data_IF_737207476046
#
_entry.id   IF_737207476046
#
_cell.length_a   1.000
_cell.length_b   1.000
_cell.length_c   1.000
_cell.angle_alpha   90.00
_cell.angle_beta   90.00
_cell.angle_gamma   90.00
#
_symmetry.space_group_name_H-M   'P 1'
#
loop_
_entity.id
_entity.type
_entity.pdbx_description
1 polymer ?
#
# COMPACT_ATOMS: atom_id res chain seq x y z
N UNK A 1 28.22 7.92 14.58
CA UNK A 1 27.07 7.08 14.31
C UNK A 1 27.35 6.36 12.72
N UNK A 2 26.53 5.23 13.14
CA UNK A 2 26.31 4.60 11.92
C UNK A 2 25.63 5.12 10.92
N UNK A 3 25.50 4.99 9.70
CA UNK A 3 25.09 6.02 9.27
C UNK A 3 23.68 4.69 8.09
N UNK A 4 22.64 5.06 7.52
CA UNK A 4 22.08 4.41 7.39
C UNK A 4 21.44 5.39 6.05
N UNK A 5 21.40 4.39 4.60
CA UNK A 5 20.54 5.39 3.63
C UNK A 5 19.39 4.81 3.37
N UNK A 6 18.22 5.14 3.09
CA UNK A 6 17.14 4.94 2.74
C UNK A 6 16.57 5.37 1.40
N UNK A 7 16.37 4.66 0.20
CA UNK A 7 16.19 4.88 -0.92
C UNK A 7 14.92 4.98 -1.00
N UNK A 8 13.39 5.85 -0.95
CA UNK A 8 12.63 6.00 -1.19
C UNK A 8 11.43 6.76 -0.29
N UNK A 9 11.29 8.30 -0.47
CA UNK A 9 10.67 8.40 0.10
C UNK A 9 9.08 8.27 0.49
N UNK A 10 8.31 7.17 0.29
CA UNK A 10 6.90 6.94 0.63
C UNK A 10 6.68 6.40 2.12
N UNK A 11 5.68 6.08 2.05
CA UNK A 11 5.65 5.82 3.92
C UNK A 11 6.10 4.45 4.32
N UNK A 12 6.71 3.73 3.59
CA UNK A 12 7.68 2.33 3.94
C UNK A 12 9.33 3.28 4.21
N UNK A 13 9.65 3.84 3.18
CA UNK A 13 10.62 4.17 3.71
C UNK A 13 10.79 5.94 4.86
N UNK A 14 9.65 6.35 5.28
CA UNK A 14 9.90 7.26 6.06
C UNK A 14 9.19 6.46 7.29
N UNK A 15 8.28 5.37 7.84
CA UNK A 15 8.39 4.84 8.66
C UNK A 15 9.44 3.98 8.81
N UNK A 16 10.48 3.85 7.78
CA UNK A 16 11.67 2.81 8.44
C UNK A 16 12.98 4.17 8.91
N UNK A 17 12.75 5.21 8.53
CA UNK A 17 13.76 6.62 8.78
C UNK A 17 13.06 6.90 10.51
N UNK A 18 12.15 6.73 10.81
CA UNK A 18 11.45 6.41 12.23
C UNK A 18 11.78 6.34 12.96
N UNK A 19 11.91 5.33 12.86
CA UNK A 19 12.31 3.78 13.93
C UNK A 19 13.90 3.86 14.00
N UNK A 20 14.60 4.09 12.76
CA UNK A 20 15.84 3.97 12.55
C UNK A 20 16.70 5.39 13.34
N UNK A 21 16.01 6.30 12.98
CA UNK A 21 16.35 7.73 13.83
C UNK A 21 16.15 7.48 15.27
N UNK A 22 14.92 6.74 15.85
CA UNK A 22 14.73 6.49 17.30
C UNK A 22 15.65 5.61 17.76
N UNK A 23 16.20 4.79 17.40
CA UNK A 23 17.41 3.78 17.44
C UNK A 23 18.74 3.96 17.21
N UNK A 24 19.03 5.56 17.03
CA UNK A 24 20.39 5.89 17.11
C UNK A 24 20.87 6.05 15.65
N UNK A 25 20.56 6.19 14.53
CA UNK A 25 20.94 6.19 13.42
C UNK A 25 21.42 7.48 12.56
N UNK A 26 22.71 7.30 12.00
CA UNK A 26 22.76 9.08 11.24
C UNK A 26 22.00 8.51 9.60
N UNK A 27 20.68 9.10 9.89
CA UNK A 27 19.59 8.60 9.00
C UNK A 27 19.50 9.56 7.36
N UNK A 28 19.83 9.10 6.75
CA UNK A 28 19.57 9.58 5.17
C UNK A 28 18.53 9.32 4.16
N UNK A 29 17.32 9.70 4.29
CA UNK A 29 16.84 9.54 3.10
C UNK A 29 16.69 10.23 1.58
N UNK A 30 16.95 9.02 0.55
CA UNK A 30 16.73 9.43 -1.12
C UNK A 30 15.58 9.54 -1.51
N UNK A 31 15.04 10.62 -2.32
CA UNK A 31 13.84 10.30 -3.41
C UNK A 31 14.40 10.95 -4.80
N UNK A 32 14.00 9.69 -5.44
CA UNK A 32 13.89 10.67 -7.09
C UNK A 32 12.88 12.10 -6.85
N UNK A 33 11.70 12.23 -6.05
CA UNK A 33 10.77 13.38 -6.27
C UNK A 33 11.17 14.10 -5.31
N UNK A 34 10.27 15.10 -4.82
CA UNK A 34 10.83 16.59 -3.63
C UNK A 34 9.80 15.74 -2.39
N UNK A 35 9.52 14.91 -2.41
CA UNK A 35 8.79 14.48 -1.21
C UNK A 35 6.93 14.85 -1.44
N UNK A 36 6.96 15.92 -2.26
CA UNK A 36 5.34 16.61 -2.17
C UNK A 36 4.44 15.80 -2.41
N UNK A 37 4.72 14.38 -3.61
CA UNK A 37 3.89 13.72 -3.71
C UNK A 37 4.06 12.39 -4.03
N UNK A 38 3.92 11.34 -3.79
CA UNK A 38 4.38 9.58 -4.27
C UNK A 38 2.62 8.74 -4.02
N UNK A 39 3.29 7.71 -4.34
CA UNK A 39 2.12 6.34 -4.48
C UNK A 39 1.25 6.69 -2.69
N UNK A 40 2.23 7.51 -1.89
CA UNK A 40 1.12 7.45 -0.47
C UNK A 40 -0.24 8.06 -0.19
N UNK A 41 0.47 9.68 -1.09
CA UNK A 41 -0.89 10.66 -0.82
C UNK A 41 -1.98 10.03 -1.23
N UNK A 42 -2.11 9.78 -2.55
CA UNK A 42 -3.42 9.14 -3.04
C UNK A 42 -4.08 8.03 -2.91
N UNK A 43 -3.76 7.47 -1.78
CA UNK A 43 -3.95 6.57 -0.89
C UNK A 43 -5.39 6.49 -0.62
N UNK A 44 -6.39 5.54 -0.20
CA UNK A 44 -7.46 5.48 0.44
C UNK A 44 -7.68 5.54 1.89
N UNK A 45 -6.45 5.39 3.06
CA UNK A 45 -5.96 6.07 4.00
C UNK A 45 -6.19 4.52 4.97
N UNK A 46 -7.16 3.18 4.61
CA UNK A 46 -6.98 2.53 5.88
C UNK A 46 -6.09 1.65 6.00
N UNK A 47 -6.51 1.66 7.33
CA UNK A 47 -4.89 1.08 8.15
C UNK A 47 -5.86 -0.43 8.85
N UNK A 48 -5.78 -1.43 7.97
CA UNK A 48 -6.77 -2.78 8.10
C UNK A 48 -6.22 -3.82 8.31
N UNK A 49 -6.06 -4.39 9.74
CA UNK A 49 -6.03 -5.71 9.69
C UNK A 49 -6.93 -7.24 9.51
N UNK A 50 -8.11 -6.04 8.91
CA UNK A 50 -8.86 -7.21 8.33
C UNK A 50 -8.38 -7.76 6.48
N UNK A 51 -7.80 -6.80 6.06
CA UNK A 51 -7.01 -6.91 4.66
C UNK A 51 -6.42 -8.20 4.87
N UNK A 52 -6.34 -9.45 5.07
CA UNK A 52 -5.03 -10.49 5.05
C UNK A 52 -5.16 -11.91 4.31
N UNK A 53 -6.30 -11.21 2.72
CA UNK A 53 -6.14 -12.04 1.72
C UNK A 53 -5.47 -11.70 0.92
N UNK A 54 -4.20 -12.03 0.66
CA UNK A 54 -3.30 -11.66 -0.82
C UNK A 54 -4.09 -11.57 -1.71
N UNK A 55 -3.20 -10.72 -2.90
CA UNK A 55 -3.64 -10.41 -4.09
C UNK A 55 -4.18 -11.97 -4.87
N UNK A 56 -2.94 -12.49 -4.84
CA UNK A 56 -2.48 -13.74 -5.66
C UNK A 56 -3.85 -14.80 -4.74
N UNK A 57 -5.07 -14.97 -5.77
CA UNK A 57 -6.45 -15.44 -5.34
C UNK A 57 -6.63 -16.50 -5.97
N UNK A 58 -7.38 -18.08 -5.47
CA UNK A 58 -7.97 -18.95 -6.72
C UNK A 58 -9.09 -18.03 -7.46
N UNK A 59 -9.18 -17.94 -8.82
CA UNK A 59 -10.00 -17.77 -9.72
C UNK A 59 -9.75 -16.19 -9.99
N UNK A 60 -9.00 -15.59 -9.51
CA UNK A 60 -8.67 -14.33 -9.91
C UNK A 60 -8.10 -14.17 -11.22
N UNK A 61 -7.55 -15.18 -11.61
CA UNK A 61 -6.85 -14.99 -13.03
C UNK A 61 -8.04 -14.83 -13.83
N UNK A 62 -8.95 -15.77 -14.07
CA UNK A 62 -10.23 -16.23 -14.76
C UNK A 62 -10.72 -14.74 -14.52
N UNK A 63 -11.18 -14.52 -13.40
CA UNK A 63 -12.13 -13.54 -13.14
C UNK A 63 -11.34 -12.08 -13.97
N UNK A 64 -9.97 -12.04 -13.90
CA UNK A 64 -8.86 -10.58 -14.80
C UNK A 64 -9.27 -10.81 -16.20
N UNK A 65 -8.94 -12.28 -17.01
CA UNK A 65 -9.42 -12.63 -17.95
C UNK A 65 -10.79 -11.81 -18.87
N UNK A 66 -12.05 -12.19 -17.81
CA UNK A 66 -13.54 -11.41 -18.34
C UNK A 66 -13.46 -10.37 -17.96
N UNK A 67 -12.72 -9.87 -17.36
CA UNK A 67 -12.88 -7.84 -17.10
C UNK A 67 -12.02 -7.78 -18.11
N UNK A 68 -11.04 -8.29 -18.54
CA UNK A 68 -10.05 -7.27 -19.88
C UNK A 68 -11.15 -7.13 -20.51
N UNK A 69 -12.07 -7.86 -21.10
CA UNK A 69 -12.78 -6.68 -22.41
C UNK A 69 -13.87 -5.30 -21.76
N UNK A 70 -14.23 -5.51 -20.04
CA UNK A 70 -14.74 -4.06 -20.37
C UNK A 70 -13.62 -2.86 -20.11
N UNK A 71 -13.62 -1.79 -20.89
CA UNK A 71 -12.99 -0.70 -20.49
C UNK A 71 -12.62 0.06 -19.21
N UNK A 72 -14.18 0.15 -18.29
CA UNK A 72 -14.17 0.52 -16.66
C UNK A 72 -14.20 -0.54 -16.18
N UNK A 73 -13.82 -1.80 -15.97
CA UNK A 73 -13.68 -2.84 -15.25
C UNK A 73 -12.46 -2.34 -14.24
N UNK A 74 -12.53 -3.19 -12.96
CA UNK A 74 -11.88 -2.62 -12.23
C UNK A 74 -10.09 -3.46 -11.83
N UNK A 75 -9.92 -4.24 -12.85
CA UNK A 75 -9.15 -5.02 -13.20
C UNK A 75 -8.61 -4.99 -14.60
N UNK A 76 -7.56 -4.98 -14.76
CA UNK A 76 -6.54 -4.88 -16.55
C UNK A 76 -5.64 -5.30 -16.28
N UNK A 77 -4.87 -5.96 -17.28
CA UNK A 77 -3.03 -6.08 -17.71
C UNK A 77 -3.22 -5.78 -18.93
N UNK A 78 -2.36 -4.45 -19.21
CA UNK A 78 -2.07 -4.10 -20.69
C UNK A 78 -1.21 -5.03 -21.48
N UNK A 79 -1.60 -5.67 -22.19
CA UNK A 79 -0.98 -6.96 -23.47
C UNK A 79 0.26 -6.13 -23.84
N UNK A 80 1.33 -6.97 -23.49
CA UNK A 80 2.88 -5.92 -23.99
C UNK A 80 3.89 -7.38 -23.92
N UNK A 81 4.75 -7.22 -25.32
CA UNK A 81 5.91 -8.40 -24.87
C UNK A 81 6.83 -7.86 -23.92
N UNK A 82 6.89 -8.18 -23.01
CA UNK A 82 7.54 -8.18 -21.70
C UNK A 82 7.42 -9.23 -21.15
N UNK A 83 8.63 -9.65 -21.08
CA UNK A 83 9.47 -11.04 -20.56
C UNK A 83 9.43 -10.94 -18.63
N UNK A 84 9.40 -9.71 -18.49
CA UNK A 84 9.11 -9.55 -16.81
C UNK A 84 7.55 -9.39 -16.72
N UNK A 85 7.00 -9.54 -17.24
CA UNK A 85 5.23 -9.58 -17.05
C UNK A 85 4.82 -10.65 -17.23
N UNK A 86 5.65 -11.80 -18.25
CA UNK A 86 5.51 -12.79 -18.00
C UNK A 86 6.08 -13.50 -17.24
N UNK A 87 7.43 -12.91 -16.66
CA UNK A 87 7.79 -14.35 -15.86
C UNK A 87 6.63 -14.06 -14.46
N UNK A 88 6.82 -12.33 -14.04
CA UNK A 88 5.46 -12.16 -13.04
C UNK A 88 4.09 -13.04 -13.23
N UNK A 89 3.98 -12.94 -14.43
CA UNK A 89 2.43 -13.49 -14.66
C UNK A 89 2.32 -15.13 -13.96
N UNK A 90 3.67 -15.90 -14.84
CA UNK A 90 3.29 -17.13 -14.38
C UNK A 90 3.79 -17.66 -12.72
N UNK A 91 4.91 -16.67 -11.85
CA UNK A 91 4.93 -16.87 -10.64
C UNK A 91 3.65 -16.66 -9.88
N UNK A 92 2.91 -15.66 -10.24
CA UNK A 92 1.65 -14.94 -9.65
C UNK A 92 0.52 -15.89 -10.20
N UNK A 93 0.17 -16.75 -11.22
CA UNK A 93 -0.73 -17.79 -11.09
C UNK A 93 -0.43 -19.41 -10.88
N UNK A 94 0.87 -19.30 -10.48
CA UNK A 94 1.27 -20.75 -9.53
C UNK A 94 1.11 -20.06 -8.20
N UNK A 95 0.82 -18.89 -7.43
CA UNK A 95 0.91 -18.66 -5.93
C UNK A 95 -0.66 -18.16 -5.87
N UNK A 96 -1.42 -18.42 -7.06
CA UNK A 96 -3.01 -18.56 -6.85
C UNK A 96 -3.60 -19.52 -6.61
N UNK A 97 -3.10 -20.03 -5.42
CA UNK A 97 -3.90 -21.32 -4.48
C UNK A 97 -4.52 -21.35 -3.22
N UNK A 98 -5.19 -22.37 -2.81
CA UNK A 98 -5.86 -22.28 -1.55
C UNK A 98 -4.69 -22.27 -0.59
N UNK A 99 -3.75 -22.80 -0.60
CA UNK A 99 -2.64 -22.87 0.64
C UNK A 99 -2.08 -21.98 0.98
N UNK A 100 -1.26 -21.06 -0.50
CA UNK A 100 -0.88 -20.13 -0.67
C UNK A 100 -1.53 -18.28 0.52
N UNK A 101 -3.10 -18.70 -0.01
CA UNK A 101 -4.38 -17.92 0.51
C UNK A 101 -3.91 -18.01 2.38
N UNK A 102 -4.22 -19.43 2.76
CA UNK A 102 -4.32 -19.91 3.79
C UNK A 102 -2.97 -19.29 4.84
N UNK A 103 -1.86 -19.52 4.34
CA UNK A 103 -0.18 -19.52 4.58
C UNK A 103 -0.01 -18.07 4.98
N UNK A 104 -0.48 -17.26 4.16
CA UNK A 104 -0.27 -15.62 3.87
C UNK A 104 -1.19 -14.90 4.55
N UNK A 105 -2.18 -15.38 5.14
CA UNK A 105 -3.04 -14.71 6.03
C UNK A 105 -2.96 -14.27 7.64
N UNK A 106 -1.91 -15.49 8.26
CA UNK A 106 -1.78 -15.16 9.37
C UNK A 106 -0.49 -13.55 8.93
N UNK A 107 0.74 -14.19 8.69
CA UNK A 107 1.26 -13.30 8.12
C UNK A 107 1.19 -11.50 7.82
N UNK A 108 0.14 -11.71 6.82
CA UNK A 108 -0.47 -10.04 6.66
C UNK A 108 -1.41 -9.87 7.98
N UNK A 109 -1.90 -10.34 8.32
CA UNK A 109 -2.82 -10.16 9.68
C UNK A 109 -1.91 -9.18 10.86
N UNK A 110 -0.88 -10.27 11.21
CA UNK A 110 -0.09 -10.10 12.24
C UNK A 110 0.72 -8.44 11.64
N UNK A 111 1.25 -8.56 10.40
CA UNK A 111 1.92 -7.14 10.40
C UNK A 111 1.06 -6.13 10.54
N UNK A 112 -0.28 -6.64 9.81
CA UNK A 112 -1.41 -5.86 10.09
C UNK A 112 -1.78 -4.91 11.53
N UNK A 113 -1.84 -5.69 12.10
CA UNK A 113 -2.20 -5.38 14.03
C UNK A 113 -0.85 -4.87 14.52
N UNK A 114 0.61 -4.98 13.84
CA UNK A 114 1.45 -4.24 14.67
C UNK A 114 1.57 -2.94 13.96
N UNK A 115 1.42 -2.51 12.44
CA UNK A 115 1.12 -1.34 11.84
C UNK A 115 0.31 -0.70 12.64
N UNK A 116 -0.85 -0.75 12.93
CA UNK A 116 -1.79 -0.18 13.52
C UNK A 116 -1.45 0.19 14.46
N UNK A 117 -1.28 -0.77 15.90
CA UNK A 117 -0.59 0.03 17.21
C UNK A 117 0.93 0.91 16.84
N UNK A 118 1.02 0.33 15.91
CA UNK A 118 1.97 1.51 15.81
C UNK A 118 1.97 2.66 15.12
N UNK A 119 1.20 3.19 14.23
CA UNK A 119 0.10 4.40 14.16
C UNK A 119 -0.46 4.83 15.52
N UNK A 120 -0.99 3.88 16.14
CA UNK A 120 -1.80 4.52 17.24
C UNK A 120 -0.79 5.36 18.45
N UNK A 121 0.10 4.29 18.56
CA UNK A 121 1.39 5.05 19.19
C UNK A 121 2.21 6.73 18.99
N UNK A 122 1.26 6.76 17.46
CA UNK A 122 2.65 7.81 17.04
C UNK A 122 1.05 9.40 17.16
N UNK A 123 0.36 8.88 17.81
CA UNK A 123 -0.65 9.96 17.90
C UNK A 123 0.01 10.46 19.16
N UNK A 124 0.60 10.07 20.15
CA UNK A 124 1.15 10.43 21.19
C UNK A 124 2.06 11.64 21.51
N UNK A 125 2.55 11.94 19.98
CA UNK A 125 3.82 12.70 19.47
C UNK A 125 3.36 14.24 19.45
N UNK A 126 3.92 14.59 20.25
CA UNK A 126 2.95 16.59 20.24
C UNK A 126 2.95 16.66 18.44
N UNK A 127 2.09 17.31 18.33
CA UNK A 127 1.35 17.77 16.46
C UNK A 127 1.73 16.76 15.45
N UNK A 128 1.44 15.61 15.84
CA UNK A 128 1.34 14.18 14.91
C UNK A 128 -0.41 14.05 14.67
N UNK A 129 -1.01 14.98 14.46
CA UNK A 129 -2.22 14.93 13.92
C UNK A 129 -2.51 14.30 12.25
N UNK A 130 -2.65 13.50 12.13
CA UNK A 130 -2.96 12.82 10.60
C UNK A 130 -4.62 12.48 10.79
N UNK A 131 -5.40 13.04 11.15
CA UNK A 131 -7.31 12.60 11.10
C UNK A 131 -7.07 10.36 11.13
N UNK A 132 -6.59 10.26 12.54
CA UNK A 132 -6.86 8.74 12.79
C UNK A 132 -7.59 9.02 13.09
N UNK A 133 -8.91 7.73 12.71
CA UNK A 133 -10.77 7.21 13.06
C UNK A 133 -10.73 6.19 13.42
N UNK A 134 -10.53 5.34 14.71
CA UNK A 134 -11.05 3.95 14.87
C UNK A 134 -12.47 4.00 14.81
N UNK A 135 -12.58 3.84 13.71
CA UNK A 135 -14.63 3.62 13.23
C UNK A 135 -14.72 1.77 12.84
N UNK A 136 -14.20 1.41 12.49
CA UNK A 136 -13.71 0.06 11.73
C UNK A 136 -14.21 0.30 10.05
N UNK A 137 -14.19 -0.76 9.42
CA UNK A 137 -14.78 -0.81 8.02
C UNK A 137 -15.48 -1.24 7.51
N UNK A 138 -16.36 -1.01 6.65
CA UNK A 138 -17.42 -1.67 5.66
C UNK A 138 -17.06 -1.98 4.92
N UNK A 139 -17.38 -3.80 4.56
CA UNK A 139 -17.03 -4.06 2.94
C UNK A 139 -18.83 -4.30 3.03
N UNK A 140 -19.41 -3.67 2.05
CA UNK A 140 -20.46 -3.88 1.52
C UNK A 140 -20.89 -4.47 0.41
N UNK A 141 -22.17 -5.45 0.08
CA UNK A 141 -22.51 -6.34 -1.01
C UNK A 141 -23.58 -6.00 -1.61
N UNK A 142 -23.59 -6.23 -2.82
CA UNK A 142 -25.03 -6.18 -3.24
C UNK A 142 -25.47 -7.23 -4.11
N UNK A 143 -25.18 -8.53 -4.32
CA UNK A 143 -25.86 -9.62 -4.68
C UNK A 143 -25.83 -11.03 -3.94
N UNK A 144 -26.17 -12.42 -3.81
CA UNK A 144 -26.40 -13.55 -3.20
C UNK A 144 -24.70 -13.87 -2.85
N UNK A 145 -24.28 -14.07 -4.13
CA UNK A 145 -22.89 -14.62 -4.38
C UNK A 145 -21.75 -13.57 -3.09
N UNK A 146 -22.17 -12.29 -3.15
CA UNK A 146 -21.80 -11.30 -1.98
C UNK A 146 -21.98 -11.51 -0.68
N UNK A 147 -22.97 -12.04 -0.49
CA UNK A 147 -23.56 -12.06 0.99
C UNK A 147 -23.15 -13.18 1.38
N UNK A 148 -22.76 -14.41 0.26
CA UNK A 148 -22.05 -15.56 0.87
C UNK A 148 -20.68 -15.95 0.63
N UNK A 149 -20.26 -15.23 -0.07
CA UNK A 149 -18.67 -14.32 0.45
C UNK A 149 -18.57 -13.79 1.27
N UNK A 150 -19.33 -12.74 2.28
CA UNK A 150 -19.08 -12.27 3.04
C UNK A 150 -19.14 -13.03 4.60
N UNK A 151 -19.97 -14.32 4.48
CA UNK A 151 -20.21 -15.09 5.58
C UNK A 151 -18.92 -15.71 5.88
N UNK A 152 -18.33 -16.50 4.73
CA UNK A 152 -16.96 -16.98 4.73
C UNK A 152 -15.74 -16.12 5.32
N UNK A 153 -15.91 -14.96 4.84
CA UNK A 153 -14.74 -14.02 5.15
C UNK A 153 -14.80 -13.39 6.74
N UNK A 154 -16.21 -13.42 7.17
CA UNK A 154 -16.46 -13.00 8.63
C UNK A 154 -15.91 -14.37 9.39
N UNK A 155 -16.13 -15.85 8.73
CA UNK A 155 -15.84 -16.93 9.37
C UNK A 155 -14.19 -16.96 9.70
N UNK A 156 -13.47 -16.76 8.72
CA UNK A 156 -12.12 -16.65 8.54
C UNK A 156 -11.65 -15.67 9.22
N UNK A 157 -12.09 -14.17 9.68
CA UNK A 157 -11.58 -13.28 10.40
C UNK A 157 -11.73 -13.92 11.54
N UNK A 158 -13.07 -14.53 12.09
CA UNK A 158 -12.94 -14.79 13.49
C UNK A 158 -11.69 -15.77 13.37
N UNK A 159 -11.74 -17.21 13.00
CA UNK A 159 -10.47 -17.94 13.05
C UNK A 159 -9.39 -17.45 12.84
N UNK A 160 -8.94 -16.33 12.37
CA UNK A 160 -7.57 -15.34 12.24
C UNK A 160 -7.74 -14.71 13.73
N UNK A 161 -8.76 -14.57 14.81
CA UNK A 161 -8.44 -13.72 15.80
C UNK A 161 -8.88 -12.56 15.67
N UNK A 162 -9.48 -12.04 14.60
CA UNK A 162 -10.19 -10.76 14.52
C UNK A 162 -12.16 -10.98 14.92
N UNK A 163 -11.91 -10.91 16.01
CA UNK A 163 -13.40 -11.27 16.97
C UNK A 163 -14.70 -10.67 16.48
N UNK A 164 -13.78 -8.76 16.49
CA UNK A 164 -14.59 -8.15 16.27
C UNK A 164 -15.29 -7.62 15.44
N UNK A 165 -15.50 -9.08 14.48
CA UNK A 165 -16.23 -9.08 13.29
C UNK A 165 -17.30 -9.01 13.04
N UNK A 166 -18.20 -8.10 12.13
CA UNK A 166 -19.76 -8.70 12.07
C UNK A 166 -20.56 -8.58 10.64
N UNK A 167 -21.41 -9.56 10.92
CA UNK A 167 -21.87 -9.54 9.44
C UNK A 167 -23.47 -9.02 9.75
N UNK A 168 -23.76 -7.35 9.09
CA UNK A 168 -24.63 -6.48 9.47
C UNK A 168 -25.71 -6.90 8.00
N UNK A 169 -26.94 -7.02 8.79
CA UNK A 169 -28.19 -6.93 7.63
C UNK A 169 -28.19 -5.48 7.16
N UNK A 170 -29.24 -5.46 6.00
CA UNK A 170 -29.08 -4.20 5.49
C UNK A 170 -29.88 -3.41 5.96
N UNK A 171 -30.73 -3.26 7.44
CA UNK A 171 -30.98 -2.43 8.14
C UNK A 171 -29.80 -1.67 9.09
N UNK A 172 -29.23 -2.66 9.65
CA UNK A 172 -28.09 -2.41 10.53
C UNK A 172 -26.97 -1.92 9.77
N UNK A 173 -27.10 -1.71 8.38
CA UNK A 173 -25.78 -1.20 7.87
C UNK A 173 -25.77 0.00 7.42
N UNK A 174 -27.52 0.30 7.28
CA UNK A 174 -28.23 1.62 6.98
C UNK A 174 -28.53 2.62 8.35
N UNK A 175 -28.44 1.77 9.10
CA UNK A 175 -28.15 2.32 10.58
C UNK A 175 -26.94 3.20 10.96
N UNK A 176 -25.76 2.90 10.39
CA UNK A 176 -24.29 3.10 10.84
C UNK A 176 -24.16 4.59 9.55
N UNK A 177 -25.21 4.69 8.43
CA UNK A 177 -25.09 5.76 7.60
C UNK A 177 -26.44 6.20 7.76
N UNK A 178 -27.01 7.28 8.39
CA UNK A 178 -28.30 7.54 8.51
C UNK A 178 -28.69 8.65 7.77
N UNK A 179 -27.32 9.74 7.20
CA UNK A 179 -27.48 10.57 6.19
C UNK A 179 -27.19 10.36 4.71
N UNK A 180 -27.29 9.11 4.61
CA UNK A 180 -26.64 8.68 3.25
C UNK A 180 -27.33 7.48 2.78
N UNK A 181 -28.19 6.98 1.92
CA UNK A 181 -28.60 5.97 1.15
C UNK A 181 -27.53 5.25 1.43
N UNK A 182 -27.39 3.72 1.80
CA UNK A 182 -26.84 2.11 0.99
C UNK A 182 -27.55 1.61 0.42
N UNK A 183 -27.23 1.62 -1.57
CA UNK A 183 -27.92 0.15 -1.62
C UNK A 183 -26.74 -0.94 -2.17
N UNK A 184 -27.36 -1.78 -0.65
CA UNK A 184 -26.80 -2.65 -0.70
C UNK A 184 -27.47 -3.71 0.31
N UNK A 185 -27.31 -5.08 -0.01
CA UNK A 185 -27.94 -6.18 1.02
C UNK A 185 -27.23 -6.62 2.53
N UNK A 186 -26.00 -5.76 2.47
CA UNK A 186 -25.79 -5.96 4.43
C UNK A 186 -24.15 -5.83 3.93
N UNK A 187 -23.21 -5.57 5.03
CA UNK A 187 -21.98 -5.34 5.35
C UNK A 187 -21.48 -6.24 5.88
N UNK A 188 -20.07 -6.37 5.73
CA UNK A 188 -19.33 -6.87 6.98
C UNK A 188 -18.70 -5.35 7.11
N UNK A 189 -19.34 -5.59 8.65
CA UNK A 189 -18.35 -4.74 9.63
C UNK A 189 -17.12 -5.13 10.55
N UNK A 190 -15.72 -4.44 9.67
CA UNK A 190 -14.43 -4.96 10.63
C UNK A 190 -13.90 -4.32 11.84
N UNK A 191 -14.59 -4.30 12.81
CA UNK A 191 -14.10 -2.83 14.07
C UNK A 191 -12.77 -2.71 13.94
N UNK A 192 -11.75 -3.85 14.23
CA UNK A 192 -10.34 -3.70 14.19
C UNK A 192 -10.09 -2.81 13.46
N UNK A 193 -10.79 -2.29 12.27
CA UNK A 193 -10.17 -1.35 11.33
C UNK A 193 -10.08 0.21 11.68
N UNK A 194 -8.99 0.90 11.08
CA UNK A 194 -9.23 2.49 11.19
C UNK A 194 -8.50 2.82 9.76
N UNK A 195 -9.02 4.31 9.46
CA UNK A 195 -8.41 5.33 8.77
C UNK A 195 -7.73 6.51 9.22
N UNK A 196 -7.19 6.99 7.94
CA UNK A 196 -6.17 8.52 8.36
C UNK A 196 -6.42 9.18 7.04
N UNK A 197 -5.95 10.48 6.92
CA UNK A 197 -5.60 11.13 5.83
C UNK A 197 -4.19 10.89 5.47
N UNK A 198 -3.90 10.27 4.76
CA UNK A 198 -2.53 10.18 3.71
C UNK A 198 -1.62 11.44 3.81
N UNK A 199 -2.01 12.32 3.62
CA UNK A 199 -1.59 13.66 3.21
C UNK A 199 -1.03 14.19 4.62
N UNK A 200 -2.12 14.46 5.60
CA UNK A 200 -1.48 14.94 6.78
C UNK A 200 -0.32 13.63 7.66
N UNK A 201 -0.88 12.45 7.40
CA UNK A 201 0.34 11.48 7.64
C UNK A 201 1.68 11.58 7.30
N UNK A 202 1.98 11.59 5.84
CA UNK A 202 3.48 12.18 5.24
C UNK A 202 3.56 13.23 5.48
N UNK A 203 2.73 14.38 5.46
CA UNK A 203 3.21 15.64 5.88
C UNK A 203 3.89 15.89 7.65
N UNK A 204 3.30 15.35 8.46
CA UNK A 204 3.64 15.04 9.98
C UNK A 204 4.99 14.43 9.81
N UNK A 205 4.98 13.18 9.18
CA UNK A 205 6.37 11.69 9.19
C UNK A 205 7.32 12.98 8.89
N UNK A 206 7.36 13.57 7.58
CA UNK A 206 8.53 14.51 6.44
C UNK A 206 8.72 15.49 8.21
N UNK A 207 7.95 16.20 8.42
CA UNK A 207 8.03 17.48 9.58
C UNK A 207 8.85 16.75 10.51
N UNK A 208 8.68 15.41 11.17
CA UNK A 208 9.00 15.06 12.61
C UNK A 208 10.64 14.85 11.77
N UNK A 209 10.55 14.55 11.02
CA UNK A 209 12.26 13.53 10.62
C UNK A 209 13.01 14.59 10.87
N UNK A 210 12.64 15.37 9.78
CA UNK A 210 13.41 17.05 9.47
C UNK A 210 13.81 17.42 11.04
N UNK A 211 12.59 17.64 11.99
CA UNK A 211 13.27 18.27 13.32
C UNK A 211 14.16 17.31 14.12
N UNK A 212 14.01 16.21 13.80
CA UNK A 212 14.78 14.96 14.21
C UNK A 212 16.14 14.87 13.39
N UNK A 213 16.66 15.54 12.59
CA UNK A 213 18.26 15.45 12.25
C UNK A 213 18.08 14.68 10.93
N UNK A 214 16.99 13.94 10.55
CA UNK A 214 17.16 13.18 9.43
C UNK A 214 17.36 13.80 8.45
N UNK A 215 18.17 13.41 7.51
CA UNK A 215 18.20 14.49 6.21
C UNK A 215 17.84 14.04 4.54
N UNK A 216 17.11 14.93 4.62
CA UNK A 216 15.73 14.47 3.59
C UNK A 216 16.29 14.89 2.03
N UNK A 217 16.89 14.07 1.17
CA UNK A 217 17.29 14.84 0.23
C UNK A 217 16.81 14.27 -1.20
N UNK A 218 15.58 15.15 -1.84
CA UNK A 218 15.01 14.79 -2.70
C UNK A 218 15.77 15.19 -4.50
N UNK A 219 15.07 14.77 -5.23
CA UNK A 219 15.36 14.79 -6.95
C UNK A 219 16.77 14.35 -7.35
N UNK A 220 16.84 12.90 -6.17
CA UNK A 220 18.36 12.12 -6.27
C UNK A 220 17.72 10.69 -6.98
N UNK A 221 17.81 10.44 -7.90
CA UNK A 221 17.66 9.07 -8.72
C UNK A 221 18.68 8.24 -8.39
N UNK A 222 18.28 7.01 -7.74
CA UNK A 222 19.70 6.17 -7.55
C UNK A 222 19.67 5.54 -8.94
N UNK A 223 20.94 5.82 -9.38
CA UNK A 223 21.89 5.11 -10.52
C UNK A 223 23.01 4.43 -10.33
N UNK A 224 23.43 4.34 -9.06
CA UNK A 224 24.53 2.70 -9.28
C UNK A 224 24.80 2.47 -7.52
N UNK A 225 25.36 1.89 -7.37
CA UNK A 225 26.14 1.05 -6.01
C UNK A 225 27.57 1.15 -6.10
N UNK A 226 28.21 1.36 -5.30
CA UNK A 226 29.65 1.01 -4.89
C UNK A 226 29.51 0.23 -3.95
N UNK A 227 30.57 -1.19 -4.24
CA UNK A 227 30.37 -2.59 -3.74
C UNK A 227 31.87 -3.02 -3.20
N UNK A 228 32.29 -3.44 -1.90
CA UNK A 228 33.23 -3.92 -1.62
C UNK A 228 32.79 -5.26 -0.74
N UNK A 229 33.43 -6.98 -0.93
CA UNK A 229 33.37 -7.84 0.11
C UNK A 229 31.69 -7.89 0.26
N UNK A 230 30.81 -8.21 -0.33
CA UNK A 230 29.33 -8.53 -0.10
C UNK A 230 28.55 -7.45 0.41
N UNK A 231 29.04 -6.40 0.15
CA UNK A 231 28.73 -5.05 1.29
C UNK A 231 28.27 -3.69 0.12
N UNK A 232 27.03 -2.77 0.20
CA UNK A 232 27.11 -1.88 0.02
C UNK A 232 27.74 -0.87 0.89
N UNK A 233 28.66 -0.25 0.14
CA UNK A 233 29.29 0.96 0.98
C UNK A 233 29.07 2.32 0.46
N UNK A 234 28.09 2.29 -0.48
CA UNK A 234 28.06 3.86 -1.06
C UNK A 234 26.63 3.75 -1.84
N UNK A 235 25.68 4.54 -2.32
CA UNK A 235 24.63 4.84 -3.40
C UNK A 235 24.70 6.06 -3.49
N UNK A 236 24.92 6.04 -5.40
CA UNK A 236 25.08 6.73 -6.06
C UNK A 236 24.48 7.22 -6.77
N UNK A 237 23.50 8.50 -7.16
CA UNK A 237 22.77 9.45 -7.29
C UNK A 237 22.67 10.40 -8.29
N UNK A 238 21.57 10.54 -9.07
CA UNK A 238 21.55 11.48 -10.27
C UNK A 238 21.11 12.75 -9.78
N UNK A 239 21.25 13.77 -9.58
CA UNK A 239 20.21 14.96 -9.12
C UNK A 239 19.09 15.21 -10.36
N UNK A 240 17.86 15.18 -10.60
CA UNK A 240 17.14 14.91 -11.94
C UNK A 240 16.98 16.55 -12.20
N UNK A 241 17.21 17.71 -11.89
CA UNK A 241 17.05 19.48 -11.51
C UNK A 241 18.63 20.02 -12.21
N UNK A 242 19.49 19.68 -11.45
CA UNK A 242 20.55 20.70 -11.64
C UNK A 242 21.69 19.76 -12.32
N UNK A 243 21.40 18.19 -12.32
CA UNK A 243 22.45 17.58 -13.42
C UNK A 243 23.47 17.30 -11.91
N UNK A 244 24.62 16.34 -12.26
CA UNK A 244 25.74 15.64 -11.20
C UNK A 244 25.31 14.64 -10.62
N UNK A 245 26.42 13.65 -10.25
CA UNK A 245 26.24 12.62 -9.60
C UNK A 245 27.06 13.19 -8.15
N UNK A 246 25.85 12.35 -6.88
CA UNK A 246 26.07 12.78 -5.81
C UNK A 246 26.68 10.98 -5.12
N UNK A 247 27.65 11.60 -4.24
CA UNK A 247 27.53 9.59 -3.80
C UNK A 247 27.47 10.05 -1.86
N UNK A 248 27.07 8.81 -1.70
CA UNK A 248 25.95 8.65 -0.24
C UNK A 248 27.00 7.69 0.54
N UNK A 249 27.63 7.65 1.23
CA UNK A 249 28.16 6.20 2.27
C UNK A 249 27.23 5.74 3.15
N UNK A 250 27.39 4.36 3.30
CA UNK A 250 26.09 3.90 3.79
C UNK A 250 26.79 2.31 5.00
N UNK A 251 26.35 2.77 6.09
CA UNK A 251 27.01 1.26 6.87
C UNK A 251 26.12 -0.49 6.54
N UNK A 252 24.51 0.34 6.64
CA UNK A 252 23.06 -0.17 6.24
C UNK A 252 22.36 0.69 4.75
N UNK A 253 22.06 -0.18 4.36
CA UNK A 253 20.73 0.64 2.60
C UNK A 253 19.65 -0.11 2.92
N UNK A 254 18.63 -0.07 3.02
CA UNK A 254 17.23 0.08 2.46
C UNK A 254 16.51 0.68 1.48
N UNK A 255 16.24 -0.41 0.57
CA UNK A 255 15.06 -0.40 -0.52
C UNK A 255 14.04 -0.30 -0.50
N UNK A 256 13.22 0.93 -0.38
CA UNK A 256 11.81 1.52 -0.46
C UNK A 256 11.40 2.35 -1.32
N UNK A 257 11.47 1.67 -2.60
CA UNK A 257 11.36 2.65 -3.58
C UNK A 257 10.02 1.73 -4.71
N UNK A 258 9.12 1.33 -3.61
CA UNK A 258 7.94 1.24 -3.87
C UNK A 258 8.14 0.32 -5.42
N UNK A 259 6.96 0.91 -6.62
CA UNK A 259 6.74 0.21 -8.31
C UNK A 259 8.29 0.43 -8.51
N UNK A 260 9.26 1.17 -8.01
CA UNK A 260 10.61 1.27 -8.58
C UNK A 260 11.64 0.17 -8.39
N UNK A 261 11.48 -0.20 -7.16
CA UNK A 261 12.34 -1.28 -6.58
C UNK A 261 13.00 -2.40 -7.39
N UNK A 262 11.86 -2.67 -8.08
CA UNK A 262 12.62 -4.00 -9.43
C UNK A 262 13.83 -2.98 -10.47
N UNK A 263 13.52 -2.66 -10.41
CA UNK A 263 14.95 -1.22 -11.12
C UNK A 263 15.90 -1.14 -10.28
N UNK A 264 15.91 -0.66 -9.08
CA UNK A 264 16.57 -0.11 -8.18
C UNK A 264 17.80 -1.44 -7.36
N UNK A 265 16.60 -2.70 -7.60
CA UNK A 265 17.17 -3.93 -6.91
C UNK A 265 18.10 -4.44 -8.15
N UNK A 266 17.84 -4.20 -9.61
CA UNK A 266 18.83 -4.30 -10.96
C UNK A 266 20.09 -4.10 -10.83
N UNK A 267 20.10 -3.04 -10.43
CA UNK A 267 21.68 -2.24 -10.33
C UNK A 267 22.45 -3.27 -9.30
N UNK A 268 22.07 -3.60 -8.12
CA UNK A 268 22.59 -4.74 -7.67
C UNK A 268 22.41 -6.31 -7.99
N UNK A 269 22.12 -6.44 -9.12
CA UNK A 269 21.74 -7.85 -9.75
C UNK A 269 20.69 -8.44 -8.50
N UNK A 270 19.88 -8.06 -7.65
CA UNK A 270 18.86 -8.45 -7.21
C UNK A 270 17.77 -9.09 -7.96
N UNK A 271 17.23 -10.08 -8.14
CA UNK A 271 15.85 -10.27 -9.01
C UNK A 271 14.63 -10.42 -8.14
N UNK A 272 13.49 -9.36 -8.11
CA UNK A 272 12.10 -9.78 -7.47
C UNK A 272 11.50 -9.62 -8.58
N UNK A 273 10.34 -10.20 -8.35
CA UNK A 273 8.80 -10.86 -9.31
C UNK A 273 7.82 -9.92 -9.06
N UNK A 274 8.57 -8.47 -9.31
CA UNK A 274 7.34 -7.65 -9.35
C UNK A 274 6.65 -6.35 -10.20
N UNK A 275 5.62 -5.78 -10.49
CA UNK A 275 5.15 -5.43 -11.70
C UNK A 275 4.63 -4.19 -10.64
N UNK A 276 4.24 -3.05 -11.31
CA UNK A 276 3.73 -1.45 -11.07
C UNK A 276 2.29 -2.01 -11.50
N UNK A 277 1.43 -1.61 -10.20
CA UNK A 277 0.15 -1.75 -10.66
C UNK A 277 -0.62 -0.32 -10.60
N UNK A 278 -1.14 0.31 -11.56
CA UNK A 278 -1.55 1.59 -11.59
C UNK A 278 -3.23 1.30 -10.72
N UNK A 279 -3.49 2.36 -10.08
CA UNK A 279 -4.97 2.89 -9.09
C UNK A 279 -4.91 4.13 -9.66
N UNK A 280 -6.25 4.92 -9.41
CA UNK A 280 -6.60 6.13 -9.29
C UNK A 280 -7.38 6.08 -8.01
N UNK A 281 -7.59 7.88 -7.62
CA UNK A 281 -8.09 8.30 -7.01
C UNK A 281 -9.01 9.74 -7.20
N UNK A 282 -10.11 9.96 -7.07
CA UNK A 282 -10.57 11.35 -6.82
C UNK A 282 -10.91 11.46 -5.37
N UNK A 283 -10.78 12.87 -4.79
CA UNK A 283 -11.17 13.23 -4.21
C UNK A 283 -12.20 14.85 -3.81
N UNK A 284 -13.01 14.61 -3.26
CA UNK A 284 -14.11 15.99 -3.06
C UNK A 284 -13.56 16.46 -1.92
N UNK A 285 -12.94 17.68 -2.32
CA UNK A 285 -12.27 18.56 -1.02
C UNK A 285 -13.43 19.00 -0.46
N UNK A 286 -14.09 19.49 -0.77
CA UNK A 286 -15.83 20.05 0.08
C UNK A 286 -17.21 19.06 -0.61
N UNK A 287 -17.01 17.81 0.11
CA UNK A 287 -18.49 17.11 -0.39
C UNK A 287 -19.42 17.47 -0.04
N UNK A 288 -20.84 17.46 -0.88
CA UNK A 288 -21.63 17.75 -0.39
C UNK A 288 -22.75 16.91 -0.01
N UNK A 289 -21.74 15.54 0.63
CA UNK A 289 -22.22 14.26 1.01
C UNK A 289 -21.81 13.86 1.99
N UNK A 290 -22.14 12.69 3.06
CA UNK A 290 -21.79 12.54 3.97
C UNK A 290 -21.33 11.29 4.37
N UNK A 291 -20.42 10.67 4.59
CA UNK A 291 -20.26 9.26 5.00
C UNK A 291 -19.58 9.20 6.07
N UNK A 292 -19.97 8.00 7.00
CA UNK A 292 -19.50 8.42 8.33
C UNK A 292 -18.59 7.50 8.46
N UNK A 293 -18.89 6.01 7.60
CA UNK A 293 -17.68 5.43 7.84
C UNK A 293 -16.77 4.99 6.36
N UNK A 294 -15.31 4.29 5.92
CA UNK A 294 -14.72 4.23 5.07
C UNK A 294 -15.52 2.83 4.72
N UNK A 295 -15.46 2.22 3.19
CA UNK A 295 -16.09 1.31 3.16
C UNK A 295 -15.74 0.74 1.55
N UNK A 296 -15.54 -0.30 1.45
CA UNK A 296 -15.04 -1.50 0.31
C UNK A 296 -16.29 -1.83 -0.44
N UNK A 297 -16.72 -1.70 -1.57
CA UNK A 297 -17.42 -2.26 -2.63
C UNK A 297 -17.28 -3.38 -3.12
N UNK A 298 -17.66 -4.25 -2.76
CA UNK A 298 -17.47 -6.01 -2.86
C UNK A 298 -17.11 -5.66 -4.33
N UNK A 299 -18.57 -5.70 -5.18
CA UNK A 299 -18.65 -5.97 -6.73
C UNK A 299 -18.15 -4.99 -7.43
N UNK A 300 -18.11 -3.93 -6.64
CA UNK A 300 -17.13 -2.51 -7.14
C UNK A 300 -16.15 -2.55 -7.56
N UNK A 301 -15.58 -3.21 -6.38
CA UNK A 301 -13.95 -2.80 -6.58
C UNK A 301 -13.37 -1.44 -6.48
N UNK A 302 -14.30 -1.20 -5.34
CA UNK A 302 -13.64 0.69 -5.29
C UNK A 302 -14.04 0.74 -3.99
N UNK A 303 -12.87 1.55 -3.27
CA UNK A 303 -12.80 2.54 -2.12
C UNK A 303 -13.83 3.45 -1.62
N UNK A 304 -14.41 4.17 -1.05
CA UNK A 304 -14.59 5.33 -0.35
C UNK A 304 -14.23 5.73 1.07
N UNK A 305 -13.67 6.97 1.19
CA UNK A 305 -13.38 6.92 2.82
C UNK A 305 -13.46 8.74 3.06
N UNK A 306 -14.52 8.79 4.16
CA UNK A 306 -14.79 9.77 4.62
C UNK A 306 -12.92 10.59 5.03
N UNK A 307 -12.50 11.44 4.51
CA UNK A 307 -11.09 12.39 4.90
C UNK A 307 -11.71 13.26 5.97
N UNK A 308 -10.33 13.91 6.48
CA UNK A 308 -10.38 15.29 7.42
C UNK A 308 -11.22 16.25 6.20
N UNK A 309 -12.18 16.90 7.72
CA UNK A 309 -12.81 18.19 7.30
C UNK A 309 -13.94 17.37 6.41
N UNK A 310 -14.82 18.17 5.35
CA UNK A 310 -15.64 17.49 4.54
C UNK A 310 -15.27 16.66 3.47
N UNK A 311 -14.11 16.66 3.37
CA UNK A 311 -13.23 15.70 2.26
C UNK A 311 -13.73 14.31 1.94
N UNK A 312 -14.36 13.44 0.81
CA UNK A 312 -14.43 12.50 0.73
C UNK A 312 -13.54 11.79 -0.49
N UNK A 313 -12.87 11.08 -0.29
CA UNK A 313 -12.11 10.04 -1.10
C UNK A 313 -12.60 8.83 -1.81
N UNK A 314 -12.67 8.62 -3.06
CA UNK A 314 -13.04 7.30 -4.38
C UNK A 314 -11.58 6.63 -4.45
N UNK A 315 -11.71 5.79 -4.23
CA UNK A 315 -10.49 4.99 -4.52
C UNK A 315 -11.01 3.83 -5.83
N UNK A 316 -9.74 3.24 -6.60
CA UNK A 316 -9.96 1.87 -6.97
C UNK A 316 -8.91 1.75 -7.96
N UNK A 317 -9.57 0.70 -9.16
CA UNK A 317 -9.22 -0.01 -10.12
C UNK A 317 -7.52 -0.71 -9.82
N UNK A 318 -7.23 -1.62 -10.63
CA UNK A 318 -5.76 -2.39 -10.40
C UNK A 318 -4.95 -2.42 -11.70
N UNK A 319 -4.17 -1.69 -12.70
CA UNK A 319 -4.00 -2.04 -14.05
C UNK A 319 -2.61 -2.31 -14.13
N UNK A 320 -2.41 -3.67 -14.21
CA UNK A 320 -0.78 -4.06 -14.39
C UNK A 320 -0.42 -3.21 -16.19
N UNK A 321 0.45 -2.28 -15.65
CA UNK A 321 0.81 -1.40 -16.99
C UNK A 321 2.03 -1.13 -16.72
N UNK A 322 2.70 -0.18 -17.35
CA UNK A 322 4.07 0.35 -17.50
C UNK A 322 3.96 1.62 -17.05
N UNK A 323 4.88 2.39 -16.29
CA UNK A 323 5.00 3.67 -15.35
C UNK A 323 5.50 4.87 -16.75
N UNK A 324 5.60 4.27 -18.40
CA UNK A 324 5.48 5.03 -19.19
C UNK A 324 3.77 5.35 -20.00
N UNK A 325 3.01 4.63 -19.41
CA UNK A 325 1.56 4.43 -20.17
C UNK A 325 1.11 5.80 -19.47
N UNK A 326 0.05 6.21 -20.63
CA UNK A 326 -0.82 7.87 -19.87
C UNK A 326 -1.81 7.18 -18.71
N UNK A 327 -2.19 7.58 -18.12
CA UNK A 327 -3.95 7.65 -17.27
C UNK A 327 -4.83 7.15 -18.08
N UNK A 328 -6.29 6.67 -17.93
CA UNK A 328 -7.60 5.99 -18.37
C UNK A 328 -8.24 6.60 -17.66
N UNK A 329 -8.85 7.47 -18.43
CA UNK A 329 -10.20 8.35 -17.62
C UNK A 329 -11.20 7.52 -17.88
N UNK A 330 -11.68 6.58 -18.41
CA UNK A 330 -12.45 5.30 -18.25
C UNK A 330 -12.59 4.52 -17.11
N UNK A 331 -11.35 4.05 -16.36
CA UNK A 331 -11.35 3.71 -15.46
C UNK A 331 -11.51 4.19 -14.25
N UNK A 332 -11.83 5.75 -14.68
CA UNK A 332 -11.89 6.63 -13.44
C UNK A 332 -13.38 7.01 -13.17
N UNK A 333 -14.11 6.67 -13.83
CA UNK A 333 -15.63 6.63 -14.93
C UNK A 333 -15.84 5.53 -14.00
N UNK A 334 -15.04 4.54 -14.21
CA UNK A 334 -15.76 3.14 -13.76
C UNK A 334 -15.21 3.25 -11.98
N UNK A 335 -14.81 3.54 -11.46
CA UNK A 335 -15.06 4.19 -10.05
C UNK A 335 -16.57 5.08 -10.00
N UNK A 336 -16.74 5.93 -10.59
CA UNK A 336 -17.61 6.58 -10.19
C UNK A 336 -19.03 6.18 -10.39
N UNK A 337 -19.39 4.90 -11.24
CA UNK A 337 -20.04 4.10 -11.55
C UNK A 337 -20.77 3.44 -10.52
N UNK A 338 -19.64 2.90 -9.90
CA UNK A 338 -19.12 1.82 -8.55
C UNK A 338 -20.01 2.38 -7.83
N UNK A 339 -19.80 4.16 -7.22
CA UNK A 339 -20.28 4.75 -6.21
C UNK A 339 -21.40 4.67 -6.21
N UNK A 340 -21.81 5.05 -7.77
CA UNK A 340 -23.23 5.86 -7.65
C UNK A 340 -24.14 4.42 -7.66
N UNK A 341 -23.60 3.29 -8.16
CA UNK A 341 -24.14 1.93 -7.97
C UNK A 341 -24.61 1.73 -6.17
N UNK A 342 -24.07 1.46 -5.21
CA UNK A 342 -23.84 1.89 -3.97
C UNK A 342 -24.27 2.87 -3.31
N UNK A 343 -23.98 3.86 -3.71
CA UNK A 343 -24.72 5.38 -3.20
C UNK A 343 -25.33 5.97 -3.75
N UNK A 344 -26.99 5.62 -4.36
CA UNK A 344 -27.63 6.34 -5.63
C UNK A 344 -27.70 7.53 -5.39
N UNK A 345 -27.38 8.47 -4.48
CA UNK A 345 -27.62 9.81 -4.23
C UNK A 345 -26.73 10.93 -4.20
N UNK A 346 -25.53 10.11 -4.74
CA UNK A 346 -23.85 10.20 -5.26
C UNK A 346 -23.70 10.66 -6.80
N UNK A 347 -23.74 12.17 -7.14
CA UNK A 347 -24.32 12.30 -8.21
C UNK A 347 -22.12 12.60 -8.70
N UNK A 348 -21.18 12.42 -9.11
CA UNK A 348 -19.99 12.80 -8.95
C UNK A 348 -20.01 12.96 -10.61
N UNK A 349 -19.38 14.36 -11.27
CA UNK A 349 -19.15 14.13 -12.35
C UNK A 349 -17.69 13.97 -12.30
N UNK A 350 -17.42 13.28 -13.67
CA UNK A 350 -16.02 13.07 -14.01
C UNK A 350 -14.94 14.10 -13.97
N UNK A 351 -14.02 14.17 -12.76
CA UNK A 351 -13.13 15.06 -13.17
C UNK A 351 -11.85 15.47 -14.29
N UNK A 352 -11.83 16.88 -14.30
CA UNK A 352 -10.69 16.96 -15.50
C UNK A 352 -9.58 15.88 -14.98
N UNK A 353 -9.01 15.61 -16.49
CA UNK A 353 -7.79 14.81 -16.10
C UNK A 353 -6.30 15.09 -15.17
N UNK A 354 -6.61 16.73 -14.84
CA UNK A 354 -5.27 17.00 -13.77
C UNK A 354 -5.37 17.29 -12.44
N UNK A 355 -6.96 17.14 -11.99
CA UNK A 355 -7.40 16.54 -11.40
C UNK A 355 -7.41 15.38 -10.66
N UNK A 356 -7.04 14.70 -11.36
CA UNK A 356 -7.43 12.73 -10.94
C UNK A 356 -5.68 12.43 -10.26
N UNK A 357 -5.55 12.09 -9.24
CA UNK A 357 -4.64 11.60 -8.49
C UNK A 357 -4.35 9.86 -9.18
N UNK A 358 -3.56 9.18 -10.04
CA UNK A 358 -2.69 8.10 -9.83
C UNK A 358 -1.22 7.80 -9.40
N UNK A 359 -1.41 6.64 -8.95
CA UNK A 359 -0.21 5.69 -8.30
C UNK A 359 0.35 4.22 -8.71
N UNK A 360 1.01 4.13 -8.69
CA UNK A 360 1.40 2.52 -9.02
C UNK A 360 2.21 1.99 -7.86
N UNK A 361 1.15 1.05 -7.57
CA UNK A 361 1.46 -0.01 -6.71
C UNK A 361 2.18 -1.28 -6.61
N UNK A 362 3.42 -1.36 -5.87
CA UNK A 362 4.43 -2.88 -6.30
C UNK A 362 3.74 -3.37 -6.00
N UNK A 363 3.38 -4.93 -7.08
CA UNK A 363 2.58 -5.57 -6.84
C UNK A 363 3.59 -6.92 -6.90
N UNK A 364 3.94 -7.74 -5.77
CA UNK A 364 4.95 -8.43 -5.69
C UNK A 364 3.52 -10.04 -6.91
N UNK A 365 4.42 -10.88 -6.94
CA UNK A 365 3.69 -11.99 -7.76
C UNK A 365 3.09 -12.91 -6.47
N UNK A 366 3.08 -13.21 -5.65
CA UNK A 366 2.43 -13.80 -4.47
C UNK A 366 1.58 -12.43 -3.97
N UNK A 367 1.49 -11.44 -3.81
CA UNK A 367 0.89 -10.70 -3.08
C UNK A 367 1.05 -10.01 -1.58
N UNK A 368 2.36 -10.60 -1.14
CA UNK A 368 2.86 -10.45 -0.19
C UNK A 368 4.74 -9.23 -0.05
N UNK A 369 4.20 -8.71 0.46
CA UNK A 369 5.77 -7.73 0.22
C UNK A 369 7.06 -8.03 0.73
N UNK A 370 7.97 -7.72 0.21
CA UNK A 370 9.27 -7.88 0.41
C UNK A 370 9.89 -7.54 1.89
N UNK A 371 9.66 -7.97 3.09
CA UNK A 371 10.76 -7.47 3.95
C UNK A 371 11.66 -8.35 4.59
N UNK A 372 13.27 -8.07 4.45
CA UNK A 372 14.08 -9.03 4.74
C UNK A 372 15.73 -8.27 4.38
N UNK A 373 17.04 -9.07 4.83
CA UNK A 373 18.18 -9.09 4.31
C UNK A 373 18.18 -9.38 3.29
N UNK A 374 18.94 -9.05 2.21
CA UNK A 374 19.21 -10.00 0.55
C UNK A 374 20.68 -10.59 1.19
N UNK A 375 20.11 -11.78 0.59
CA UNK A 375 21.22 -12.58 0.90
C UNK A 375 22.53 -12.26 0.13
N UNK A 376 22.47 -11.27 -0.55
CA UNK A 376 23.43 -11.24 -1.48
C UNK A 376 24.52 -9.95 -0.61
N UNK A 377 24.12 -9.26 -0.41
CA UNK A 377 24.76 -8.08 0.72
C UNK A 377 24.09 -8.15 2.14
N UNK A 378 25.42 -8.19 2.91
CA UNK A 378 24.61 -8.40 4.21
C UNK A 378 24.48 -7.26 4.78
N UNK A 379 24.57 -5.74 4.21
CA UNK A 379 23.99 -4.76 4.78
C UNK A 379 22.94 -4.18 3.62
N UNK A 380 22.37 -4.89 2.95
CA UNK A 380 21.00 -4.72 2.32
C UNK A 380 19.86 -4.90 2.86
N UNK A 381 18.66 -4.07 3.45
CA UNK A 381 17.31 -4.24 3.41
C UNK A 381 16.88 -4.49 2.49
N UNK A 382 15.51 -4.92 2.15
CA UNK A 382 14.32 -4.96 1.18
C UNK A 382 13.02 -4.69 2.42
N UNK A 383 12.18 -2.85 1.62
CA UNK A 383 11.33 -3.71 2.26
C UNK A 383 10.20 -2.42 1.17
N UNK A 384 9.20 -3.47 0.47
CA UNK A 384 8.70 -3.00 -0.77
C UNK A 384 8.06 -4.35 -0.80
N UNK A 385 7.34 -3.98 -2.22
CA UNK A 385 6.31 -5.42 -2.80
C UNK A 385 4.80 -5.25 -1.89
N UNK A 386 4.34 -4.12 -0.95
CA UNK A 386 3.24 -4.30 -0.28
C UNK A 386 1.74 -3.87 -0.81
N UNK A 387 2.13 -3.99 -2.75
CA UNK A 387 0.73 -3.65 -3.15
C UNK A 387 -0.59 -2.88 -2.65
N UNK A 388 -1.53 -3.19 -2.34
CA UNK A 388 -2.51 -2.00 -2.03
C UNK A 388 -2.33 -1.73 -0.76
N UNK A 389 -1.74 -2.21 0.35
CA UNK A 389 -1.54 -2.33 2.12
C UNK A 389 -0.46 -1.39 2.22
N UNK A 390 0.41 -1.26 1.04
CA UNK A 390 1.34 -0.13 1.97
C UNK A 390 1.25 0.72 2.83
N UNK A 391 0.13 1.80 3.17
CA UNK A 391 0.04 2.01 3.63
C UNK A 391 -0.17 1.71 5.18
N UNK A 392 -1.03 1.01 4.83
CA UNK A 392 -1.65 -0.15 6.30
C UNK A 392 -0.86 -0.84 6.76
N UNK A 393 0.60 -0.87 6.51
CA UNK A 393 1.57 -2.01 6.47
C UNK A 393 2.55 -0.65 6.98
N UNK A 394 2.63 0.32 6.95
CA UNK A 394 3.83 0.95 6.52
C UNK A 394 4.43 1.27 7.90
N UNK A 395 4.43 1.40 9.51
CA UNK A 395 4.62 1.81 10.62
C UNK A 395 5.03 0.66 10.73
N UNK A 396 4.18 -0.47 10.57
CA UNK A 396 4.56 -1.92 11.28
C UNK A 396 5.86 -2.25 10.01
N UNK A 397 6.05 -2.09 9.36
CA UNK A 397 7.31 -2.37 7.90
C UNK A 397 8.42 -1.68 8.78
N UNK A 398 8.47 -0.24 8.67
CA UNK A 398 9.28 0.98 9.46
C UNK A 398 10.18 -0.13 10.94
N UNK A 399 9.67 -0.16 11.93
CA UNK A 399 9.77 -1.14 13.06
C UNK A 399 10.61 -2.79 12.61
N UNK A 400 9.86 -3.39 11.92
CA UNK A 400 10.97 -4.55 11.54
C UNK A 400 12.03 -4.16 10.76
N UNK A 401 12.16 -3.19 10.00
CA UNK A 401 13.65 -2.81 9.63
C UNK A 401 14.38 -2.38 10.14
N UNK A 402 13.95 -1.65 11.42
CA UNK A 402 14.76 -1.51 12.35
C UNK A 402 15.38 -2.54 13.46
N UNK A 403 14.06 -3.58 13.43
CA UNK A 403 14.43 -4.75 14.11
C UNK A 403 15.64 -5.55 13.49
N UNK A 404 15.35 -5.88 11.95
CA UNK A 404 15.92 -6.13 11.24
C UNK A 404 17.80 -5.76 11.10
N UNK A 405 18.42 -4.23 10.71
CA UNK A 405 19.30 -4.12 11.12
C UNK A 405 20.12 -4.00 12.58
N UNK A 406 19.02 -4.01 13.46
CA UNK A 406 19.81 -3.88 14.83
C UNK A 406 20.18 -5.48 15.26
N UNK A 407 19.68 -6.36 14.34
CA UNK A 407 19.99 -7.93 14.63
C UNK A 407 18.98 -8.06 15.90
N UNK A 408 18.19 -7.55 16.25
CA UNK A 408 17.03 -7.89 17.22
C UNK A 408 16.24 -9.10 16.54
N UNK A 409 15.36 -9.77 17.63
CA UNK A 409 14.52 -10.56 17.60
C UNK A 409 13.24 -9.48 16.81
N UNK A 410 13.01 -10.19 15.25
CA UNK A 410 11.76 -9.40 15.00
C UNK A 410 9.97 -9.30 15.91
N UNK A 411 9.41 -8.44 16.04
CA UNK A 411 8.14 -8.38 16.32
C UNK A 411 7.19 -9.41 16.13
N UNK A 412 7.47 -9.73 15.21
CA UNK A 412 6.78 -11.16 14.13
C UNK A 412 7.71 -12.33 13.40
N UNK A 413 7.40 -12.94 12.90
CA UNK A 413 7.63 -14.12 12.31
C UNK A 413 8.01 -13.42 10.90
N UNK A 414 9.23 -13.14 10.38
CA UNK A 414 9.32 -12.67 8.76
C UNK A 414 9.53 -13.51 7.46
N UNK A 415 9.92 -14.87 7.87
CA UNK A 415 9.93 -16.09 6.96
C UNK A 415 8.86 -15.55 5.39
N UNK A 416 7.72 -15.23 5.55
CA UNK A 416 7.21 -15.03 4.91
C UNK A 416 6.95 -13.90 3.63
N UNK A 417 7.91 -13.17 4.10
CA UNK A 417 8.39 -11.83 3.46
C UNK A 417 9.69 -12.12 2.66
N UNK A 418 10.49 -12.69 2.95
CA UNK A 418 11.88 -13.09 2.59
C UNK A 418 12.07 -12.52 1.43
N UNK A 419 13.02 -11.49 1.20
CA UNK A 419 13.44 -11.39 -0.63
C UNK A 419 14.09 -12.30 -1.33
N UNK A 420 14.10 -13.34 -0.65
CA UNK A 420 14.57 -14.53 -1.62
C UNK A 420 13.57 -15.65 -1.73
N UNK A 421 12.39 -15.61 -1.42
CA UNK A 421 11.46 -16.81 -1.74
C UNK A 421 11.29 -17.42 -3.01
N UNK A 422 11.65 -16.03 -3.69
CA UNK A 422 11.56 -16.81 -5.43
C UNK A 422 13.14 -17.38 -6.05
N UNK A 423 14.00 -17.03 -5.35
CA UNK A 423 15.33 -17.08 -6.04
C UNK A 423 15.34 -18.81 -6.34
#
# INVERSE_FOLDING_TARGET
>A
MSKVVIIGGGIIGLSSAFYLQKSGWDVTVLDKGDFSDNCSYGNCGYICPSHFIPLATPGIVKQGLKWMWNSKSPFYVQPRLDWNLIHWGLKFVRSATKNHVETAAAPLRDIAIISKREYESWLSIPGFDFAYQQKGLLEIFQTDAGAEHAKHTVEKAIELGLTDTQLLSKDEMQALEPQTRINGLGAILFNCDAHCYPNKLMQNLITYLQKQGVKMIGNEEVVGFEKNAGKVNKVNTLNSIQGGISSFDADEVVIATGSWSRQTAKLLTVKIPMMPGRGYSVTLENSPYKVNYPAVLLEGRAAITPMDGNKIRFGGTMEITSHKTPPRMNRVQGILDAVKRFYPEFDIPLPAKEKIWYGYRPCSADGLPYIGRVKKYSNLVMATGHSMLGLSLGAGTGKLVDEIIAGKNTSMGINAFDPGRFS
#
